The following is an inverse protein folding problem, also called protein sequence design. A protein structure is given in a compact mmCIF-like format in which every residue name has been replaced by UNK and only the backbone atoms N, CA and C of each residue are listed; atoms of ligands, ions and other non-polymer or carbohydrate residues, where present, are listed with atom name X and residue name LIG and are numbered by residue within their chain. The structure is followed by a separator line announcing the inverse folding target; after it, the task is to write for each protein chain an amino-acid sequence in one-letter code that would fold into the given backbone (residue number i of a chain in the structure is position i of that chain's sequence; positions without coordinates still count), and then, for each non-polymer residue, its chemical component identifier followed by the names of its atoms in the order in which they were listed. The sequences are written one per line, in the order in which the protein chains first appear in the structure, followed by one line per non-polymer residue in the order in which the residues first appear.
data_IF_803243229277
#
_entry.id   IF_803243229277
#
_cell.length_a   1.000
_cell.length_b   1.000
_cell.length_c   1.000
_cell.angle_alpha   90.00
_cell.angle_beta   90.00
_cell.angle_gamma   90.00
#
_symmetry.space_group_name_H-M   'P 1'
#
loop_
_entity.id
_entity.type
_entity.pdbx_description
1 polymer ?
#
# COMPACT_ATOMS: atom_id res chain seq x y z
N UNK A 1 -11.93 -81.35 -19.19
CA UNK A 1 -12.23 -81.13 -18.19
C UNK A 1 -12.24 -79.95 -17.41
N UNK A 2 -13.22 -78.94 -16.77
CA UNK A 2 -12.90 -77.62 -15.77
C UNK A 2 -12.02 -78.00 -14.60
N UNK A 3 -11.65 -76.69 -14.17
CA UNK A 3 -11.15 -76.91 -13.01
C UNK A 3 -10.22 -76.14 -12.73
N UNK A 4 -9.90 -74.84 -12.50
CA UNK A 4 -10.40 -74.10 -11.76
C UNK A 4 -9.57 -73.69 -10.47
N UNK A 5 -9.90 -72.03 -10.46
CA UNK A 5 -8.90 -70.85 -10.25
C UNK A 5 -8.13 -71.45 -8.64
N UNK A 6 -7.01 -71.56 -8.69
CA UNK A 6 -6.87 -70.54 -7.28
C UNK A 6 -5.27 -69.71 -6.93
N UNK A 7 -6.28 -68.45 -7.13
CA UNK A 7 -4.94 -67.20 -7.15
C UNK A 7 -4.48 -67.28 -5.82
N UNK A 8 -3.09 -67.59 -5.63
CA UNK A 8 -2.09 -66.85 -4.37
C UNK A 8 -1.54 -66.18 -5.05
N UNK A 9 -1.38 -64.38 -4.90
CA UNK A 9 -0.80 -63.47 -5.00
C UNK A 9 0.18 -63.26 -3.88
N UNK A 10 1.57 -63.11 -4.19
CA UNK A 10 2.89 -62.99 -3.12
C UNK A 10 3.33 -61.61 -3.87
N UNK A 11 2.65 -60.52 -4.32
CA UNK A 11 3.85 -59.59 -4.64
C UNK A 11 4.57 -59.27 -3.66
N UNK A 12 5.87 -59.67 -3.85
CA UNK A 12 7.52 -59.27 -2.67
C UNK A 12 7.67 -57.55 -3.44
N UNK A 13 7.56 -57.28 -2.60
CA UNK A 13 8.03 -55.48 -2.47
C UNK A 13 8.93 -55.23 -3.60
N UNK A 14 7.46 -54.01 -4.56
CA UNK A 14 8.35 -53.50 -5.40
C UNK A 14 9.44 -52.36 -4.84
N UNK A 15 10.66 -51.84 -5.37
CA UNK A 15 11.34 -51.11 -5.46
C UNK A 15 10.70 -50.16 -6.19
N UNK A 16 9.93 -49.27 -5.45
CA UNK A 16 9.44 -48.18 -5.95
C UNK A 16 10.26 -46.70 -5.75
N UNK A 17 11.47 -46.88 -6.98
CA UNK A 17 12.45 -45.60 -6.67
C UNK A 17 11.16 -44.34 -6.29
N UNK A 18 11.96 -43.61 -4.93
CA UNK A 18 11.84 -42.56 -4.93
C UNK A 18 12.19 -41.62 -5.86
N UNK A 19 11.32 -41.56 -6.90
CA UNK A 19 11.77 -40.21 -7.42
C UNK A 19 11.67 -39.01 -6.60
N UNK A 20 12.68 -38.57 -6.40
CA UNK A 20 13.61 -37.97 -5.54
C UNK A 20 12.99 -36.05 -6.63
N UNK A 21 11.60 -35.77 -6.12
CA UNK A 21 11.27 -34.15 -6.79
C UNK A 21 11.90 -33.12 -5.76
N UNK A 22 13.53 -33.13 -6.53
CA UNK A 22 14.26 -32.15 -6.00
C UNK A 22 14.04 -31.37 -7.01
N UNK A 23 12.76 -30.31 -6.86
CA UNK A 23 12.57 -28.99 -7.30
C UNK A 23 11.35 -28.73 -6.88
N UNK A 24 11.24 -28.54 -5.28
CA UNK A 24 10.61 -27.73 -4.79
C UNK A 24 11.33 -26.17 -5.29
N UNK A 25 11.16 -25.66 -6.50
CA UNK A 25 11.50 -24.42 -6.82
C UNK A 25 10.98 -23.63 -5.88
N UNK A 26 11.56 -22.44 -5.30
CA UNK A 26 11.20 -22.02 -4.14
C UNK A 26 10.24 -21.08 -4.50
N UNK A 27 8.93 -21.04 -3.30
CA UNK A 27 8.34 -20.31 -3.56
C UNK A 27 9.06 -19.31 -2.86
N UNK A 28 9.95 -18.07 -4.13
CA UNK A 28 10.11 -16.67 -3.32
C UNK A 28 9.24 -15.99 -2.82
N UNK A 29 9.15 -15.80 -1.94
CA UNK A 29 8.50 -14.96 -1.28
C UNK A 29 9.05 -13.63 -1.26
N UNK A 30 9.10 -12.63 -2.55
CA UNK A 30 9.87 -11.59 -2.64
C UNK A 30 9.27 -11.05 -1.53
N UNK A 31 10.41 -9.95 -1.00
CA UNK A 31 10.11 -9.20 0.22
C UNK A 31 9.08 -8.39 0.00
N UNK A 32 8.66 -7.72 1.09
CA UNK A 32 7.62 -6.72 1.00
C UNK A 32 7.89 -5.38 -0.05
N UNK A 33 8.92 -5.21 -0.17
CA UNK A 33 9.43 -4.12 -1.00
C UNK A 33 9.85 -4.57 -2.12
N UNK A 34 9.71 -5.35 -3.12
CA UNK A 34 9.90 -5.94 -4.08
C UNK A 34 8.50 -6.36 -4.46
N UNK A 35 8.19 -5.78 -5.66
CA UNK A 35 7.32 -5.73 -7.02
C UNK A 35 7.67 -6.78 -7.95
N UNK A 36 7.28 -8.11 -7.93
CA UNK A 36 6.90 -8.61 -9.32
C UNK A 36 6.28 -8.93 -10.44
N UNK A 37 5.96 -7.81 -11.53
CA UNK A 37 4.69 -7.66 -12.00
C UNK A 37 4.28 -8.46 -12.83
N UNK A 38 5.05 -10.04 -12.83
CA UNK A 38 4.24 -10.82 -13.58
C UNK A 38 3.08 -11.71 -12.83
N UNK A 39 3.76 -11.30 -11.69
CA UNK A 39 2.73 -12.15 -10.65
C UNK A 39 1.21 -11.04 -10.03
N UNK A 40 1.69 -9.66 -9.59
CA UNK A 40 0.81 -8.86 -9.26
C UNK A 40 0.59 -7.57 -10.14
N UNK A 41 -0.54 -7.05 -10.35
CA UNK A 41 -1.00 -6.02 -10.70
C UNK A 41 -0.68 -4.30 -10.13
N UNK A 42 -0.74 -4.85 -8.40
CA UNK A 42 -0.53 -3.56 -7.66
C UNK A 42 0.29 -3.87 -6.67
N UNK A 43 1.26 -2.74 -6.17
CA UNK A 43 2.34 -2.92 -5.55
C UNK A 43 1.91 -2.53 -3.66
N UNK A 44 1.70 -3.12 -2.95
CA UNK A 44 1.20 -2.54 -1.79
C UNK A 44 2.21 -1.88 -0.97
N UNK A 45 1.75 -0.61 -0.14
CA UNK A 45 2.46 -0.10 0.55
C UNK A 45 2.00 0.35 1.90
N UNK A 46 0.76 0.35 2.04
CA UNK A 46 0.14 0.47 3.64
C UNK A 46 -1.28 0.70 3.82
N UNK A 47 -1.48 0.34 4.67
CA UNK A 47 -3.02 0.18 5.37
C UNK A 47 -3.15 1.54 6.50
N UNK A 48 -3.96 2.41 5.59
CA UNK A 48 -4.63 3.54 6.85
C UNK A 48 -5.74 3.00 7.45
N UNK A 49 -6.04 3.24 8.99
CA UNK A 49 -6.78 2.77 9.79
C UNK A 49 -7.41 3.49 10.81
N UNK A 50 -8.54 3.41 10.90
CA UNK A 50 -9.26 4.83 12.17
C UNK A 50 -10.61 3.44 12.43
N UNK A 51 -9.99 3.56 14.00
CA UNK A 51 -11.50 2.65 14.69
C UNK A 51 -12.31 3.75 15.75
N UNK A 52 -13.53 3.92 15.70
CA UNK A 52 -14.10 4.59 16.78
C UNK A 52 -13.58 3.95 18.04
N UNK A 53 -13.29 4.95 18.50
CA UNK A 53 -13.39 4.35 20.61
C UNK A 53 -15.04 4.52 20.90
N UNK A 54 -15.96 3.96 20.73
CA UNK A 54 -17.28 4.54 21.17
C UNK A 54 -17.19 4.25 22.73
N UNK A 55 -16.02 5.17 23.42
CA UNK A 55 -16.55 5.90 25.08
C UNK A 55 -17.27 6.66 24.69
N UNK A 56 -18.46 6.72 25.26
CA UNK A 56 -19.47 8.22 25.58
C UNK A 56 -19.57 8.50 24.63
N UNK A 57 -21.34 9.12 24.71
CA UNK A 57 -22.30 9.87 24.37
C UNK A 57 -21.72 11.37 23.41
N UNK A 58 -22.23 11.47 22.40
CA UNK A 58 -21.90 12.92 22.03
C UNK A 58 -20.63 13.31 21.75
N UNK A 59 -20.57 13.17 19.92
CA UNK A 59 -20.33 14.23 19.23
C UNK A 59 -20.98 14.41 17.78
N UNK A 60 -20.74 14.76 16.98
CA UNK A 60 -21.72 15.02 15.55
C UNK A 60 -20.89 14.13 14.96
N UNK A 61 -21.20 13.50 13.57
CA UNK A 61 -20.60 12.46 13.14
C UNK A 61 -19.44 11.70 13.35
N UNK A 62 -18.97 10.73 13.40
CA UNK A 62 -17.93 9.88 13.83
C UNK A 62 -17.98 8.84 12.73
N UNK A 63 -16.58 8.89 12.22
CA UNK A 63 -15.77 7.43 11.60
C UNK A 63 -16.27 6.49 12.55
N UNK A 64 -17.22 5.56 12.37
CA UNK A 64 -17.10 4.37 13.31
C UNK A 64 -15.71 3.44 13.20
N UNK A 65 -15.67 3.29 11.82
CA UNK A 65 -14.71 2.86 10.92
C UNK A 65 -14.49 3.03 10.12
N UNK A 66 -12.99 3.54 9.74
CA UNK A 66 -12.38 3.66 8.15
C UNK A 66 -11.29 2.63 8.21
N UNK A 67 -11.29 2.53 6.80
CA UNK A 67 -10.09 1.59 6.44
C UNK A 67 -9.35 1.57 5.02
N UNK A 68 -8.24 2.45 4.59
CA UNK A 68 -7.80 2.32 3.21
C UNK A 68 -6.58 2.15 2.85
N UNK A 69 -6.81 0.76 2.11
CA UNK A 69 -5.11 0.18 1.60
C UNK A 69 -4.75 0.86 0.00
N UNK A 70 -3.35 1.50 0.62
CA UNK A 70 -2.97 2.54 -0.28
C UNK A 70 -1.61 1.32 -1.37
N UNK A 71 -1.73 1.95 -2.51
CA UNK A 71 -0.89 0.68 -3.37
C UNK A 71 -0.47 1.55 -4.55
N UNK A 72 0.67 1.27 -5.27
CA UNK A 72 0.86 1.71 -6.15
C UNK A 72 0.57 0.77 -7.55
N UNK A 73 0.08 1.90 -8.99
CA UNK A 73 -0.22 0.68 -9.84
C UNK A 73 0.85 1.58 -11.36
N UNK A 74 0.80 0.95 -12.45
CA UNK A 74 1.01 1.42 -13.35
C UNK A 74 0.10 2.88 -14.02
N UNK A 75 0.23 3.54 -14.52
CA UNK A 75 -0.43 4.66 -15.17
C UNK A 75 -1.22 3.82 -16.23
N UNK A 76 -0.35 3.85 -17.30
CA UNK A 76 -0.98 3.09 -18.51
C UNK A 76 -0.48 1.99 -18.63
N UNK A 77 -0.78 0.46 -18.91
CA UNK A 77 -1.00 -0.52 -19.40
C UNK A 77 0.81 -0.57 -19.69
N UNK A 78 1.62 -1.82 -19.11
CA UNK A 78 3.01 -1.70 -19.56
C UNK A 78 3.64 -3.06 -20.01
N UNK A 79 3.59 -3.32 -20.72
CA UNK A 79 4.47 -4.47 -21.37
C UNK A 79 5.86 -4.39 -21.09
N UNK A 80 7.01 -3.67 -20.70
CA UNK A 80 7.90 -3.89 -20.48
C UNK A 80 8.49 -2.86 -19.75
N UNK A 81 9.12 -3.08 -18.66
CA UNK A 81 9.90 -1.84 -17.68
C UNK A 81 10.76 -1.13 -18.29
N UNK A 82 10.80 0.48 -18.56
CA UNK A 82 11.76 1.03 -18.64
C UNK A 82 11.36 2.21 -17.58
N UNK A 83 12.70 3.17 -17.52
CA UNK A 83 12.94 4.18 -16.50
C UNK A 83 11.99 5.77 -17.02
N UNK A 84 11.57 6.28 -16.44
CA UNK A 84 10.31 7.36 -16.52
C UNK A 84 8.93 6.37 -16.86
N UNK A 85 8.88 5.35 -16.03
CA UNK A 85 7.56 4.97 -16.72
C UNK A 85 6.59 5.29 -15.04
N UNK A 86 5.49 6.02 -15.15
CA UNK A 86 4.40 6.47 -14.59
C UNK A 86 3.91 5.65 -13.70
N UNK A 87 4.02 5.36 -12.60
CA UNK A 87 3.27 5.02 -11.59
C UNK A 87 1.90 6.24 -10.89
N UNK A 88 0.50 5.20 -10.34
CA UNK A 88 -0.20 6.35 -9.86
C UNK A 88 -0.40 5.73 -8.30
N UNK A 89 -0.33 6.57 -7.55
CA UNK A 89 -1.01 6.10 -5.94
C UNK A 89 -2.39 6.06 -5.75
N UNK A 90 -2.90 5.04 -5.60
CA UNK A 90 -4.13 4.27 -5.70
C UNK A 90 -4.69 4.02 -3.94
N UNK A 91 -5.72 4.09 -3.54
CA UNK A 91 -6.68 3.61 -2.65
C UNK A 91 -7.92 2.76 -2.74
N UNK A 92 -7.44 1.04 -2.27
CA UNK A 92 -8.93 0.77 -1.82
C UNK A 92 -9.66 1.17 -0.55
N UNK A 93 -10.55 1.15 -0.63
CA UNK A 93 -11.34 1.62 0.68
C UNK A 93 -12.38 1.24 1.31
N UNK A 94 -13.00 1.57 2.59
CA UNK A 94 -14.18 0.87 3.13
C UNK A 94 -14.13 1.89 4.50
N UNK A 95 -15.62 2.41 4.61
CA UNK A 95 -15.70 3.50 5.48
C UNK A 95 -17.18 3.00 5.99
N UNK A 96 -17.30 3.24 7.79
CA UNK A 96 -18.87 3.35 8.03
C UNK A 96 -18.88 4.49 9.02
N UNK A 97 -20.08 5.22 8.54
CA UNK A 97 -20.26 6.71 9.15
C UNK A 97 -21.27 6.66 10.27
N UNK A 98 -21.58 7.51 11.38
CA UNK A 98 -22.70 7.53 11.95
C UNK A 98 -22.33 8.19 13.43
N UNK A 99 -23.89 8.59 14.20
CA UNK A 99 -24.17 9.22 15.17
C UNK A 99 -24.10 7.97 15.84
N UNK A 100 -23.28 7.65 17.66
CA UNK A 100 -23.75 6.86 18.33
C UNK A 100 -23.54 5.63 17.35
N UNK A 101 -24.63 4.88 18.04
CA UNK A 101 -24.54 3.54 17.06
C UNK A 101 -25.58 3.29 15.51
N UNK A 102 -25.96 4.62 15.53
CA UNK A 102 -26.79 4.83 14.30
C UNK A 102 -25.39 4.69 13.06
N UNK A 103 -26.09 4.14 12.11
CA UNK A 103 -25.07 4.05 10.87
C UNK A 103 -25.65 4.84 9.67
N UNK A 104 -25.28 5.70 8.97
CA UNK A 104 -25.69 6.64 7.96
C UNK A 104 -25.06 6.43 6.93
N UNK A 105 -23.78 6.42 7.03
CA UNK A 105 -23.13 5.76 5.43
C UNK A 105 -22.39 4.62 5.41
N UNK A 106 -22.57 3.84 4.60
CA UNK A 106 -21.54 2.42 4.77
C UNK A 106 -21.01 2.48 3.01
N UNK A 107 -19.36 2.11 2.96
CA UNK A 107 -19.36 2.11 1.86
C UNK A 107 -18.35 0.74 2.01
N UNK A 108 -18.20 -0.20 0.83
CA UNK A 108 -16.52 -0.85 0.87
C UNK A 108 -16.23 -1.47 -0.27
N UNK A 109 -14.90 -0.88 -0.28
CA UNK A 109 -14.04 -1.58 -1.52
C UNK A 109 -13.84 -0.66 -2.34
N UNK A 110 -14.28 0.99 -2.24
CA UNK A 110 -14.16 1.73 -3.29
C UNK A 110 -12.88 1.79 -3.66
N UNK A 111 -12.67 1.94 -5.23
CA UNK A 111 -11.33 2.65 -5.31
C UNK A 111 -11.16 3.97 -5.53
N UNK A 112 -10.21 4.20 -4.90
CA UNK A 112 -9.99 5.62 -4.71
C UNK A 112 -8.83 6.31 -5.60
N UNK A 113 -8.96 7.50 -6.29
CA UNK A 113 -7.87 8.24 -6.86
C UNK A 113 -7.18 8.98 -5.62
N UNK A 114 -5.92 8.75 -4.61
CA UNK A 114 -5.48 9.39 -3.61
C UNK A 114 -4.47 10.78 -4.56
N UNK A 115 -4.95 10.84 -5.43
CA UNK A 115 -4.11 12.23 -6.22
C UNK A 115 -4.63 13.23 -7.01
N UNK A 116 -5.98 12.66 -6.30
CA UNK A 116 -7.40 13.52 -6.87
C UNK A 116 -7.19 14.83 -6.54
N UNK A 117 -7.91 15.64 -6.84
CA UNK A 117 -7.67 17.59 -6.72
C UNK A 117 -9.30 17.79 -6.03
N UNK A 118 -8.93 18.72 -5.25
CA UNK A 118 -10.27 19.28 -4.77
C UNK A 118 -11.64 20.34 -5.70
N UNK A 119 -12.06 20.30 -5.77
CA UNK A 119 -12.96 21.12 -6.57
C UNK A 119 -12.74 22.85 -7.28
N UNK A 120 -12.56 23.08 -8.28
CA UNK A 120 -12.34 24.40 -8.37
C UNK A 120 -10.80 25.62 -8.57
N UNK A 121 -10.08 24.94 -7.05
CA UNK A 121 -9.52 25.44 -6.64
C UNK A 121 -8.00 24.82 -7.18
N UNK A 122 -7.59 25.17 -8.42
CA UNK A 122 -5.96 24.56 -8.49
C UNK A 122 -5.37 23.45 -7.96
N UNK A 123 -5.17 24.37 -6.82
CA UNK A 123 -3.60 23.81 -5.57
C UNK A 123 -4.34 22.76 -4.55
N UNK A 124 -5.62 22.88 -3.85
CA UNK A 124 -5.71 21.63 -3.13
C UNK A 124 -6.00 20.42 -3.69
N UNK A 125 -5.29 19.79 -2.78
CA UNK A 125 -4.96 18.10 -2.88
C UNK A 125 -6.25 17.92 -1.68
N UNK A 126 -7.06 16.12 -2.32
CA UNK A 126 -8.23 15.92 -1.48
C UNK A 126 -7.54 15.17 -0.66
N UNK A 127 -6.75 14.30 -0.60
CA UNK A 127 -5.68 13.85 0.03
C UNK A 127 -3.83 14.26 0.72
N UNK A 128 -3.97 14.76 2.08
CA UNK A 128 -2.77 15.11 2.56
C UNK A 128 -2.08 13.77 3.29
N UNK A 129 -0.99 13.37 2.52
CA UNK A 129 0.19 12.54 3.84
C UNK A 129 0.84 13.27 4.84
N UNK A 130 0.48 13.05 6.10
CA UNK A 130 1.57 13.72 7.11
C UNK A 130 2.42 12.65 7.63
N UNK A 131 3.80 13.15 7.62
CA UNK A 131 4.63 11.86 8.39
C UNK A 131 5.30 12.69 9.77
N UNK A 132 5.06 11.99 11.14
CA UNK A 132 6.05 12.43 12.20
C UNK A 132 7.36 12.19 12.47
N UNK A 133 8.42 13.48 12.47
CA UNK A 133 9.74 13.38 11.90
C UNK A 133 10.10 11.97 13.79
N UNK A 134 9.47 12.14 14.61
CA UNK A 134 10.12 11.41 15.52
C UNK A 134 9.54 10.05 15.81
N UNK A 135 8.16 9.71 15.74
CA UNK A 135 7.70 8.28 15.72
C UNK A 135 7.86 8.11 14.07
N UNK A 136 7.88 8.34 13.19
CA UNK A 136 7.88 8.06 12.08
C UNK A 136 6.81 7.90 11.42
N UNK A 137 5.76 7.50 12.17
CA UNK A 137 4.48 7.37 11.52
C UNK A 137 3.72 8.55 10.87
N UNK A 138 3.31 7.17 9.67
CA UNK A 138 2.79 8.00 8.34
C UNK A 138 0.99 8.14 9.03
N UNK A 139 0.42 8.96 8.53
CA UNK A 139 -1.05 9.74 8.66
C UNK A 139 -1.76 9.86 7.18
N UNK A 140 -2.59 9.68 6.89
CA UNK A 140 -3.17 9.91 5.38
C UNK A 140 -4.94 10.50 6.08
N UNK A 141 -4.89 11.83 5.34
CA UNK A 141 -5.87 13.17 5.58
C UNK A 141 -6.91 13.17 4.60
N UNK A 142 -7.97 13.97 4.34
CA UNK A 142 -8.52 13.83 3.70
C UNK A 142 -9.04 16.06 3.86
N UNK A 143 -8.64 16.37 3.06
CA UNK A 143 -8.50 18.31 3.08
C UNK A 143 -9.93 18.49 2.79
N UNK A 144 -10.30 19.63 3.63
CA UNK A 144 -11.76 20.20 3.40
C UNK A 144 -11.80 21.17 4.50
N UNK A 145 -13.37 21.32 4.15
CA UNK A 145 -14.31 22.38 5.46
C UNK A 145 -15.16 21.72 5.67
N UNK A 146 -15.17 21.36 6.82
CA UNK A 146 -16.53 20.24 7.58
C UNK A 146 -16.44 19.01 7.83
N UNK A 147 -16.77 18.44 8.88
CA UNK A 147 -16.35 16.60 9.12
C UNK A 147 -17.49 16.10 7.97
N UNK A 148 -18.41 15.99 7.46
CA UNK A 148 -19.66 15.82 6.41
C UNK A 148 -19.00 15.69 5.06
N UNK A 149 -17.89 16.62 4.95
CA UNK A 149 -17.13 15.56 3.38
C UNK A 149 -15.87 14.65 3.33
N UNK A 150 -15.66 14.09 4.53
CA UNK A 150 -14.33 13.66 4.57
C UNK A 150 -14.89 12.04 4.69
N UNK A 151 -15.04 11.41 3.33
CA UNK A 151 -15.42 9.78 3.60
C UNK A 151 -14.57 8.97 4.64
N UNK A 152 -13.11 9.22 4.45
CA UNK A 152 -12.43 8.03 5.52
C UNK A 152 -11.79 8.59 6.84
N UNK A 153 -12.26 10.39 6.97
CA UNK A 153 -11.77 10.93 8.08
C UNK A 153 -10.35 11.77 7.77
N UNK A 154 -10.37 13.20 8.56
CA UNK A 154 -9.25 14.11 8.21
C UNK A 154 -7.83 13.73 8.85
N UNK A 155 -7.59 12.39 9.59
CA UNK A 155 -6.78 11.94 10.12
C UNK A 155 -6.68 10.45 10.04
N UNK A 156 -6.17 9.80 9.32
CA UNK A 156 -6.45 8.08 9.55
C UNK A 156 -4.86 7.14 9.76
N UNK A 157 -4.65 6.96 10.63
CA UNK A 157 -3.32 6.27 10.96
C UNK A 157 -2.84 4.97 9.91
N UNK A 158 -1.33 5.06 9.43
CA UNK A 158 -0.97 3.46 8.54
C UNK A 158 -0.49 3.29 9.68
N UNK A 159 -0.43 1.57 8.73
CA UNK A 159 0.35 0.64 9.36
C UNK A 159 1.95 0.26 9.26
N UNK A 160 2.34 1.40 8.60
CA UNK A 160 3.73 1.22 8.21
C UNK A 160 4.35 2.64 7.59
N UNK A 161 5.61 2.95 7.88
CA UNK A 161 6.32 3.83 8.14
C UNK A 161 7.17 4.13 6.52
N UNK A 162 6.74 4.18 5.62
CA UNK A 162 7.51 3.74 4.17
C UNK A 162 7.80 4.97 3.59
N UNK A 163 7.61 6.85 4.39
CA UNK A 163 7.73 7.64 3.83
C UNK A 163 8.65 8.32 4.80
N UNK A 164 9.30 9.43 4.18
CA UNK A 164 10.15 10.73 5.12
C UNK A 164 10.02 11.77 4.03
N UNK A 165 10.33 13.24 4.84
CA UNK A 165 10.80 14.01 4.50
C UNK A 165 12.43 14.33 4.61
N UNK A 166 12.61 14.94 3.33
CA UNK A 166 14.23 15.31 3.60
C UNK A 166 14.94 16.56 4.38
N UNK A 167 13.48 17.48 4.97
CA UNK A 167 14.01 18.15 5.57
C UNK A 167 12.26 18.81 6.52
N UNK A 168 12.28 18.48 7.87
CA UNK A 168 11.30 18.85 8.75
C UNK A 168 11.30 20.33 9.10
N UNK A 169 10.37 20.86 8.89
CA UNK A 169 10.10 22.23 9.54
C UNK A 169 10.76 22.33 10.76
N UNK A 170 11.67 22.91 11.39
CA UNK A 170 12.38 22.92 12.60
C UNK A 170 11.41 24.32 13.78
N UNK A 171 10.31 24.41 13.26
CA UNK A 171 9.71 25.96 13.84
C UNK A 171 9.47 25.26 15.39
N UNK A 172 10.33 26.09 16.56
CA UNK A 172 10.52 25.98 17.33
C UNK A 172 9.54 26.36 18.29
N UNK A 173 8.63 25.41 18.49
CA UNK A 173 7.00 25.42 19.50
C UNK A 173 7.12 24.28 20.71
N UNK A 174 7.35 24.70 21.63
CA UNK A 174 6.28 23.39 22.32
C UNK A 174 5.63 22.69 22.32
N UNK A 175 4.46 23.26 20.83
CA UNK A 175 3.94 21.92 20.65
C UNK A 175 3.86 20.76 19.78
N UNK A 176 2.92 19.96 20.43
CA UNK A 176 3.29 18.53 19.81
C UNK A 176 3.01 18.27 17.57
N UNK A 177 2.45 19.53 17.19
CA UNK A 177 2.19 19.32 16.08
C UNK A 177 3.41 19.84 14.93
N UNK A 178 4.81 20.25 15.75
CA UNK A 178 5.88 21.35 14.90
C UNK A 178 7.02 20.27 14.83
N UNK A 179 6.77 19.17 14.84
CA UNK A 179 7.71 17.68 14.10
C UNK A 179 6.74 16.97 12.88
N UNK A 180 5.76 17.47 12.44
CA UNK A 180 4.41 17.20 11.40
C UNK A 180 5.01 17.39 9.77
N UNK A 181 5.65 17.08 9.38
CA UNK A 181 5.81 17.35 7.41
C UNK A 181 4.30 16.84 6.73
N UNK A 182 3.91 17.85 5.91
CA UNK A 182 2.83 17.25 5.03
C UNK A 182 2.91 17.70 3.56
N UNK A 183 2.46 16.96 3.29
CA UNK A 183 2.74 16.86 1.84
C UNK A 183 1.21 16.61 0.65
N UNK A 184 0.24 17.31 0.17
CA UNK A 184 -0.84 16.75 -1.02
C UNK A 184 -0.11 16.10 -1.86
N UNK A 185 -0.96 14.91 -1.97
CA UNK A 185 -0.78 14.13 -2.84
C UNK A 185 -1.07 13.85 -4.47
N UNK A 186 -1.78 14.99 -4.70
CA UNK A 186 -1.99 15.51 -6.24
C UNK A 186 -0.55 16.25 -6.61
N UNK A 187 0.39 16.80 -5.94
CA UNK A 187 1.77 17.06 -6.49
C UNK A 187 2.74 16.13 -6.39
N UNK A 188 2.19 15.02 -5.61
CA UNK A 188 3.22 13.17 -5.79
C UNK A 188 3.28 13.10 -6.77
N UNK A 189 4.53 12.51 -7.22
CA UNK A 189 4.88 11.58 -8.78
C UNK A 189 5.44 10.69 -8.51
N UNK A 190 5.06 9.33 -8.99
CA UNK A 190 6.28 8.04 -8.89
C UNK A 190 6.46 7.48 -10.35
N UNK A 191 7.81 7.42 -10.15
CA UNK A 191 8.31 7.04 -11.65
C UNK A 191 9.31 5.91 -11.16
N UNK A 192 9.78 5.21 -12.38
CA UNK A 192 10.44 3.85 -12.84
C UNK A 192 12.08 4.76 -13.13
N UNK A 193 13.20 4.12 -12.27
CA UNK A 193 14.43 4.71 -12.61
C UNK A 193 15.61 3.85 -12.18
N UNK A 194 16.49 3.55 -12.78
CA UNK A 194 17.61 2.60 -12.89
C UNK A 194 17.40 1.35 -13.05
N UNK A 195 16.35 1.10 -14.55
CA UNK A 195 16.09 -0.29 -14.60
C UNK A 195 16.41 -1.34 -14.90
N UNK A 196 17.95 -0.98 -15.67
CA UNK A 196 19.06 -1.73 -16.08
C UNK A 196 20.70 -1.32 -15.01
N UNK A 197 20.58 -1.07 -13.94
CA UNK A 197 21.77 -1.23 -13.03
C UNK A 197 21.32 -1.67 -11.85
N UNK A 198 20.10 -1.81 -11.19
CA UNK A 198 19.40 -2.09 -10.17
C UNK A 198 19.30 -3.60 -10.05
N UNK A 199 19.02 -4.24 -9.57
CA UNK A 199 19.03 -5.84 -9.35
C UNK A 199 18.71 -6.15 -8.03
N UNK A 200 17.91 -7.81 -8.22
CA UNK A 200 17.35 -8.51 -7.10
C UNK A 200 17.60 -9.66 -7.73
N UNK A 201 17.91 -10.65 -6.64
CA UNK A 201 18.33 -12.03 -6.75
C UNK A 201 18.61 -12.13 -8.67
N UNK A 202 19.81 -11.74 -8.63
CA UNK A 202 20.18 -11.88 -10.21
C UNK A 202 19.43 -11.20 -11.46
N UNK A 203 18.08 -10.57 -11.03
CA UNK A 203 17.11 -9.97 -12.22
C UNK A 203 17.38 -8.53 -11.97
N UNK A 204 17.39 -8.37 -13.51
CA UNK A 204 17.23 -6.68 -13.59
C UNK A 204 15.67 -5.60 -12.71
N UNK A 205 16.17 -5.02 -12.33
CA UNK A 205 14.98 -4.15 -12.16
C UNK A 205 14.78 -2.72 -12.18
N UNK A 206 13.60 -2.08 -11.16
CA UNK A 206 13.72 -0.60 -11.61
C UNK A 206 13.31 -0.30 -10.24
N UNK A 207 14.12 0.92 -9.44
CA UNK A 207 14.00 1.88 -8.32
C UNK A 207 12.83 2.59 -8.73
N UNK A 208 11.87 3.00 -7.52
CA UNK A 208 10.24 3.60 -7.52
C UNK A 208 11.12 5.19 -7.16
N UNK A 209 11.01 5.97 -7.74
CA UNK A 209 11.26 7.53 -7.45
C UNK A 209 10.20 8.38 -7.08
N UNK A 210 10.02 9.35 -6.43
CA UNK A 210 9.54 10.47 -6.22
C UNK A 210 9.78 11.35 -6.01
N UNK A 211 8.70 12.27 -6.96
CA UNK A 211 9.17 13.67 -7.17
C UNK A 211 7.97 14.54 -6.44
N UNK A 212 8.32 15.56 -5.40
CA UNK A 212 7.28 16.21 -4.30
C UNK A 212 7.41 17.91 -4.57
N UNK A 213 8.04 18.22 -5.85
CA UNK A 213 8.89 19.24 -5.98
C UNK A 213 9.51 20.00 -4.63
N UNK A 214 9.19 21.20 -4.12
CA UNK A 214 10.13 21.78 -2.78
C UNK A 214 9.67 21.03 -1.62
N UNK A 215 9.08 19.77 -1.09
CA UNK A 215 8.33 18.98 -0.20
C UNK A 215 8.95 17.84 0.46
N UNK A 216 10.15 17.78 -0.68
CA UNK A 216 10.99 16.66 -0.59
C UNK A 216 10.65 15.38 0.18
N UNK A 217 9.61 14.93 -0.20
CA UNK A 217 9.25 13.50 0.36
C UNK A 217 10.03 12.43 -0.57
N UNK A 218 10.34 11.20 0.42
CA UNK A 218 11.12 10.42 0.28
C UNK A 218 10.56 8.90 0.73
N UNK A 219 10.94 7.66 -0.15
CA UNK A 219 11.02 6.61 1.13
C UNK A 219 11.41 6.90 2.37
N UNK A 220 11.51 6.25 3.32
CA UNK A 220 11.85 6.14 4.73
C UNK A 220 13.20 5.27 4.29
N UNK A 221 13.96 5.67 5.81
CA UNK A 221 15.32 4.85 5.63
C UNK A 221 14.78 3.05 5.44
N UNK A 222 15.64 2.16 4.60
CA UNK A 222 15.39 0.72 4.80
C UNK A 222 14.15 0.41 4.23
N UNK A 223 13.22 1.13 3.25
CA UNK A 223 12.46 0.49 2.60
C UNK A 223 13.14 1.29 1.40
N UNK A 224 13.86 0.55 0.58
CA UNK A 224 14.01 0.42 -1.08
C UNK A 224 12.85 -0.45 -1.71
N UNK A 225 12.01 0.77 -2.61
CA UNK A 225 11.39 -0.59 -3.22
C UNK A 225 11.79 -0.96 -4.91
N UNK A 226 11.79 -2.03 -5.37
CA UNK A 226 12.34 -2.76 -6.28
C UNK A 226 11.02 -3.13 -7.02
N UNK A 227 11.33 -2.95 -8.56
CA UNK A 227 10.02 -3.40 -9.53
C UNK A 227 11.03 -4.11 -10.40
N UNK A 228 10.11 -5.39 -10.36
CA UNK A 228 10.97 -6.63 -11.55
C UNK A 228 10.34 -7.30 -12.24
N UNK A 229 10.81 -8.20 -13.37
CA UNK A 229 9.68 -8.19 -13.93
C UNK A 229 9.50 -9.95 -13.55
#
# INVERSE_FOLDING_TARGET
MLGGAKVLVAFVGGFAGITGFSSLSSLEWDPSNVWRVSSKTKFPLFTCRQKSKLTEKQTNQAWQDSELLVYLTFKNGVSTLTDSTELVLNGKGSFKKGRGWKNEKSVHNQLVDLQEKMNDIAEDSRFVLTVNKDSKRNRLGESGTGTDVYEYGSMVYCDKSLFAFDTYNELRGDSWTDWENNVGLKNVQFFLKDCQTNKYDSKYGCSIEIKSGNKGLKWANGFDPIVIQ
#
